data_IF_388059120693
#
_entry.id   IF_388059120693
#
_cell.length_a   1.000
_cell.length_b   1.000
_cell.length_c   1.000
_cell.angle_alpha   90.00
_cell.angle_beta   90.00
_cell.angle_gamma   90.00
#
_symmetry.space_group_name_H-M   'P 1'
#
loop_
_entity.id
_entity.type
_entity.pdbx_description
1 polymer ?
#
# COMPACT_ATOMS: atom_id res chain seq x y z
N UNK A 1 -5.14 -1.96 36.25
CA UNK A 1 -4.38 -2.30 35.75
C UNK A 1 -4.64 -4.18 35.65
N UNK A 2 -4.83 -5.12 34.95
CA UNK A 2 -5.38 -6.18 35.20
C UNK A 2 -4.01 -7.20 34.20
N UNK A 3 -3.95 -8.45 34.68
CA UNK A 3 -3.29 -9.45 33.50
C UNK A 3 -4.07 -9.60 32.26
N UNK A 4 -3.69 -9.87 31.02
CA UNK A 4 -4.49 -10.26 30.15
C UNK A 4 -3.83 -11.57 29.53
N UNK A 5 -4.80 -12.27 29.33
CA UNK A 5 -4.86 -13.49 28.34
C UNK A 5 -5.30 -13.58 27.18
N UNK A 6 -4.16 -13.68 26.47
CA UNK A 6 -4.56 -13.69 24.64
C UNK A 6 -4.02 -14.99 23.85
N UNK A 7 -4.45 -15.90 23.43
CA UNK A 7 -4.67 -17.25 22.67
C UNK A 7 -3.32 -17.90 23.50
N UNK A 8 -4.01 -18.28 24.59
CA UNK A 8 -2.87 -18.85 25.39
C UNK A 8 -1.68 -18.29 26.48
N UNK A 9 -1.53 -16.66 26.19
CA UNK A 9 -0.38 -16.57 26.50
C UNK A 9 -1.08 -15.87 27.75
N UNK A 10 -0.14 -15.13 28.59
CA UNK A 10 -0.65 -14.64 30.03
C UNK A 10 0.44 -13.58 29.97
N UNK A 11 -0.46 -12.18 29.76
CA UNK A 11 0.28 -11.10 29.77
C UNK A 11 0.42 -10.21 31.14
N UNK A 12 1.35 -9.61 31.77
CA UNK A 12 1.45 -9.18 33.18
C UNK A 12 0.81 -7.83 32.76
N UNK A 13 0.75 -6.45 33.59
CA UNK A 13 0.28 -5.22 34.12
C UNK A 13 1.48 -4.91 33.45
N UNK A 14 1.06 -3.77 32.60
CA UNK A 14 1.86 -3.18 31.85
C UNK A 14 2.93 -3.26 30.70
N UNK A 15 2.49 -4.73 30.39
CA UNK A 15 3.15 -5.39 29.08
C UNK A 15 2.77 -4.52 28.04
N UNK A 16 4.15 -4.22 27.18
CA UNK A 16 3.26 -3.72 25.94
C UNK A 16 3.34 -4.52 24.27
N UNK A 17 2.17 -4.52 23.56
CA UNK A 17 1.88 -5.37 22.77
C UNK A 17 2.31 -5.16 21.76
N UNK A 18 2.85 -5.34 20.29
CA UNK A 18 3.03 -4.49 19.20
C UNK A 18 2.79 -5.79 18.13
N UNK A 19 1.44 -5.57 17.49
CA UNK A 19 1.19 -6.23 16.20
C UNK A 19 2.08 -5.46 15.31
N UNK A 20 2.63 -6.88 14.31
CA UNK A 20 3.90 -6.38 13.71
C UNK A 20 3.10 -7.11 11.94
N UNK A 21 2.67 -5.51 11.95
CA UNK A 21 1.60 -5.23 10.78
C UNK A 21 2.57 -5.98 9.38
N UNK A 22 4.05 -5.76 9.22
CA UNK A 22 4.66 -6.56 7.99
C UNK A 22 4.75 -8.09 8.18
N UNK A 23 4.92 -8.61 9.05
CA UNK A 23 4.95 -9.92 9.50
C UNK A 23 3.76 -10.53 9.36
N UNK A 24 2.22 -9.62 9.26
CA UNK A 24 0.86 -10.12 9.04
C UNK A 24 0.80 -10.23 7.32
N UNK A 25 1.41 -9.39 6.72
CA UNK A 25 1.38 -9.18 5.21
C UNK A 25 2.16 -10.51 4.68
N UNK A 26 3.20 -10.76 5.43
CA UNK A 26 3.73 -11.35 4.63
C UNK A 26 3.98 -13.22 5.17
N UNK A 27 2.82 -13.32 5.78
CA UNK A 27 2.10 -14.69 5.73
C UNK A 27 2.11 -15.60 4.47
N UNK A 28 2.45 -16.54 4.38
CA UNK A 28 2.39 -17.00 3.29
C UNK A 28 0.84 -18.47 3.22
N UNK A 29 0.84 -18.41 4.03
CA UNK A 29 -0.91 -18.63 4.22
C UNK A 29 -1.79 -17.51 3.52
N UNK A 30 -2.29 -16.27 3.98
CA UNK A 30 -2.26 -15.43 3.51
C UNK A 30 -2.23 -15.28 1.86
N UNK A 31 -0.98 -14.67 1.72
CA UNK A 31 -0.47 -13.82 0.55
C UNK A 31 0.75 -15.28 0.20
N UNK A 32 0.26 -16.17 -0.89
CA UNK A 32 1.05 -16.59 -1.25
C UNK A 32 2.09 -16.10 -1.77
N UNK A 33 3.30 -15.87 -2.17
CA UNK A 33 5.17 -15.72 -2.54
C UNK A 33 4.73 -14.26 -2.09
N UNK A 34 4.87 -13.50 -0.95
CA UNK A 34 4.59 -12.42 -0.32
C UNK A 34 5.56 -11.37 -0.55
N UNK A 35 6.59 -11.73 -1.39
CA UNK A 35 8.06 -11.17 -1.67
C UNK A 35 7.38 -10.27 -3.24
N UNK A 36 6.50 -11.02 -4.11
CA UNK A 36 6.69 -10.91 -5.25
C UNK A 36 5.38 -9.53 -5.52
N UNK A 37 5.46 -9.00 -5.88
CA UNK A 37 4.85 -7.57 -6.37
C UNK A 37 3.15 -8.51 -7.07
N UNK A 38 2.42 -8.56 -6.85
CA UNK A 38 1.18 -8.93 -7.63
C UNK A 38 0.20 -8.45 -7.03
N UNK A 39 -0.40 -7.42 -8.16
CA UNK A 39 -1.42 -6.70 -7.78
C UNK A 39 -2.84 -7.27 -8.01
N UNK A 40 -3.06 -8.10 -8.52
CA UNK A 40 -4.35 -9.58 -9.07
C UNK A 40 -4.77 -10.22 -8.03
N UNK A 41 -3.71 -10.72 -6.83
CA UNK A 41 -4.37 -11.29 -5.95
C UNK A 41 -5.29 -10.48 -4.94
N UNK A 42 -5.47 -9.35 -4.74
CA UNK A 42 -6.63 -8.14 -4.21
C UNK A 42 -8.09 -8.13 -5.45
N UNK A 43 -7.46 -8.71 -6.80
CA UNK A 43 -9.03 -8.55 -7.87
C UNK A 43 -9.19 -10.37 -7.48
N UNK A 44 -8.67 -11.45 -7.01
CA UNK A 44 -9.08 -12.51 -7.39
C UNK A 44 -9.65 -12.85 -5.48
N UNK A 45 -9.36 -12.21 -4.47
CA UNK A 45 -9.71 -12.50 -3.43
C UNK A 45 -9.90 -11.07 -2.65
N UNK A 46 -10.69 -11.14 -1.68
CA UNK A 46 -11.02 -9.86 -0.81
C UNK A 46 -10.36 -10.56 0.28
N UNK A 47 -9.87 -9.50 1.15
CA UNK A 47 -8.86 -9.91 2.29
C UNK A 47 -9.79 -9.26 3.60
N UNK A 48 -9.69 -9.93 4.87
CA UNK A 48 -10.60 -8.96 5.85
C UNK A 48 -9.74 -8.15 6.76
N UNK A 49 -10.54 -7.06 7.43
CA UNK A 49 -9.46 -6.63 8.21
C UNK A 49 -8.47 -6.73 9.28
N UNK A 50 -8.35 -8.07 9.80
CA UNK A 50 -7.30 -8.44 10.19
C UNK A 50 -6.26 -9.47 9.40
N UNK A 51 -6.24 -9.50 8.18
CA UNK A 51 -5.16 -9.75 6.93
C UNK A 51 -4.52 -8.49 6.45
N UNK A 52 -5.70 -8.03 5.84
CA UNK A 52 -4.90 -6.87 5.41
C UNK A 52 -4.86 -5.10 6.29
N UNK A 53 -4.10 -4.63 6.72
CA UNK A 53 -3.71 -3.60 7.77
C UNK A 53 -2.98 -2.52 7.44
N UNK A 54 -3.30 -2.02 6.15
CA UNK A 54 -2.22 -0.96 5.55
C UNK A 54 -2.75 0.38 6.43
N UNK A 55 -3.35 0.19 7.06
CA UNK A 55 -4.32 1.41 8.13
C UNK A 55 -4.21 1.03 9.23
N UNK A 56 -3.52 -0.18 9.79
CA UNK A 56 -4.00 -0.18 11.62
C UNK A 56 -5.47 -0.97 10.93
N UNK A 57 -6.43 -1.98 12.26
CA UNK A 57 -7.16 -2.28 12.53
C UNK A 57 -7.89 -1.65 13.94
N UNK A 58 -8.76 -2.70 14.02
CA UNK A 58 -9.86 -2.21 15.21
C UNK A 58 -10.60 -0.75 15.47
N UNK A 59 -10.65 -0.32 16.89
CA UNK A 59 -11.13 1.07 17.27
C UNK A 59 -9.64 1.97 16.85
N UNK A 60 -8.85 1.47 16.68
CA UNK A 60 -7.75 2.30 16.39
C UNK A 60 -7.27 2.55 15.22
N UNK A 61 -8.10 1.88 14.34
CA UNK A 61 -7.65 2.01 12.71
C UNK A 61 -7.57 4.03 12.20
N UNK A 62 -6.76 3.96 10.90
CA UNK A 62 -6.30 5.12 10.48
C UNK A 62 -7.77 6.18 10.21
N UNK A 63 -8.45 7.13 10.50
CA UNK A 63 -9.42 8.13 10.94
C UNK A 63 -8.97 8.65 9.11
N UNK A 64 -7.87 8.73 8.48
CA UNK A 64 -7.75 9.38 7.49
C UNK A 64 -7.33 8.52 6.08
N UNK A 65 -8.01 7.27 6.61
CA UNK A 65 -7.50 6.34 5.76
C UNK A 65 -8.22 6.29 4.28
N UNK A 66 -9.64 6.89 4.55
CA UNK A 66 -10.73 7.22 3.04
C UNK A 66 -9.94 8.20 2.44
N UNK A 67 -9.88 9.44 2.77
CA UNK A 67 -9.00 10.57 1.95
C UNK A 67 -7.91 10.26 1.65
N UNK A 68 -6.58 9.27 2.39
CA UNK A 68 -5.46 9.15 1.96
C UNK A 68 -5.72 7.80 0.48
N UNK A 69 -6.48 6.68 0.95
CA UNK A 69 -6.85 6.43 -0.54
C UNK A 69 -7.27 6.99 -1.77
N UNK A 70 -8.75 7.79 -1.24
CA UNK A 70 -8.75 8.43 -2.54
C UNK A 70 -7.99 9.35 -3.15
N UNK A 71 -6.69 10.17 -2.51
CA UNK A 71 -5.72 11.41 -3.02
C UNK A 71 -4.46 9.84 -3.48
N UNK A 72 -4.46 9.23 -3.24
CA UNK A 72 -3.21 8.22 -3.79
C UNK A 72 -3.73 7.92 -4.91
N UNK A 73 -5.02 7.34 -5.20
CA UNK A 73 -5.60 7.17 -6.81
C UNK A 73 -5.49 7.99 -7.77
N UNK A 74 -6.04 9.61 -6.76
CA UNK A 74 -5.96 10.75 -7.78
C UNK A 74 -4.83 11.06 -8.46
N UNK A 75 -3.57 11.11 -7.80
CA UNK A 75 -2.46 11.36 -7.68
C UNK A 75 -1.56 10.48 -8.79
N UNK A 76 -1.64 8.90 -8.53
CA UNK A 76 -1.41 8.25 -9.59
C UNK A 76 -1.90 7.49 -10.46
N UNK A 77 -3.56 8.08 -10.69
CA UNK A 77 -4.33 8.17 -11.97
C UNK A 77 -3.89 9.16 -12.65
N UNK A 78 -3.35 10.33 -12.10
CA UNK A 78 -3.07 11.87 -13.28
C UNK A 78 -1.18 11.70 -13.63
N UNK A 79 -0.42 11.34 -12.49
CA UNK A 79 0.58 10.88 -12.88
C UNK A 79 1.33 10.07 -13.94
N UNK A 80 0.35 8.59 -13.57
CA UNK A 80 0.35 7.45 -14.65
C UNK A 80 0.13 7.87 -16.26
N UNK A 81 -1.52 8.60 -16.17
CA UNK A 81 -2.27 8.86 -17.50
C UNK A 81 -1.27 10.07 -18.00
N UNK A 82 -0.33 10.58 -17.54
CA UNK A 82 0.42 11.97 -18.26
C UNK A 82 1.35 11.49 -18.78
N UNK A 83 2.51 10.46 -17.74
CA UNK A 83 3.66 10.11 -17.71
C UNK A 83 3.95 8.82 -18.40
N UNK A 84 5.20 8.70 -18.76
CA UNK A 84 6.11 7.94 -18.95
C UNK A 84 7.10 7.14 -17.86
N UNK A 85 7.49 6.30 -17.42
CA UNK A 85 8.53 6.13 -16.23
C UNK A 85 9.06 4.91 -16.99
N UNK A 86 10.60 5.53 -16.45
CA UNK A 86 11.36 4.19 -16.56
C UNK A 86 12.52 4.62 -14.88
N UNK A 87 12.58 3.05 -15.02
CA UNK A 87 14.10 3.15 -13.58
C UNK A 87 15.27 3.00 -14.47
N UNK A 88 16.21 3.38 -14.02
CA UNK A 88 17.25 2.49 -13.88
C UNK A 88 18.00 1.74 -12.68
N UNK A 89 17.39 1.39 -11.73
CA UNK A 89 17.14 0.53 -10.70
C UNK A 89 17.58 -0.68 -11.08
N UNK A 90 18.64 -1.72 -11.10
CA UNK A 90 19.04 -2.63 -11.65
C UNK A 90 19.15 -4.32 -10.70
N UNK A 91 18.83 -3.25 -9.51
CA UNK A 91 18.43 -4.80 -8.73
C UNK A 91 17.27 -4.52 -7.40
N UNK A 92 16.89 -5.05 -6.57
CA UNK A 92 15.37 -5.29 -5.93
C UNK A 92 15.66 -4.45 -5.02
N UNK A 93 14.46 -3.27 -5.48
CA UNK A 93 14.32 -2.38 -3.76
C UNK A 93 14.18 -2.89 -2.71
N UNK A 94 14.64 -2.95 -1.94
CA UNK A 94 14.76 -2.79 -0.92
C UNK A 94 14.18 -1.41 0.20
N UNK A 95 12.83 -1.66 0.68
CA UNK A 95 12.89 -0.72 1.55
C UNK A 95 13.96 -0.18 2.73
N UNK A 96 13.97 1.11 2.75
CA UNK A 96 14.76 1.46 4.16
C UNK A 96 14.23 1.96 5.48
N UNK A 97 14.60 1.88 6.44
CA UNK A 97 13.40 2.81 7.19
C UNK A 97 14.05 4.15 7.44
N UNK A 98 13.05 4.90 7.22
CA UNK A 98 12.85 6.50 7.98
C UNK A 98 12.06 6.94 9.11
N UNK A 99 12.30 6.91 10.57
CA UNK A 99 11.75 6.97 11.47
C UNK A 99 10.76 5.39 12.02
N UNK A 100 9.87 5.63 11.79
CA UNK A 100 8.22 4.93 11.65
C UNK A 100 7.93 4.14 10.53
N UNK A 101 7.97 4.58 9.55
CA UNK A 101 8.04 4.49 8.00
C UNK A 101 9.13 3.15 6.83
N UNK A 102 8.61 3.01 6.19
CA UNK A 102 9.19 2.53 5.38
C UNK A 102 9.27 3.49 3.87
N UNK A 103 10.93 3.17 3.54
CA UNK A 103 10.72 4.13 2.14
C UNK A 103 11.53 3.54 1.20
N UNK A 104 11.27 3.65 -0.28
CA UNK A 104 12.65 3.53 -0.98
C UNK A 104 14.17 3.67 -0.75
N UNK A 105 14.77 3.19 -1.30
CA UNK A 105 16.37 3.90 -0.72
C UNK A 105 16.92 5.32 -1.19
N UNK A 106 17.11 6.13 -0.93
CA UNK A 106 17.72 7.17 -1.26
C UNK A 106 17.88 7.58 -2.93
N UNK A 107 18.75 6.38 -3.41
CA UNK A 107 19.23 6.24 -4.73
C UNK A 107 18.51 5.59 -5.69
N UNK A 108 16.96 5.63 -5.29
CA UNK A 108 16.06 5.49 -6.12
C UNK A 108 15.68 6.11 -6.59
N UNK A 109 15.91 6.36 -8.35
CA UNK A 109 15.24 7.10 -8.98
C UNK A 109 14.03 6.74 -9.99
N UNK A 110 13.47 7.28 -10.53
CA UNK A 110 12.47 7.15 -11.78
C UNK A 110 12.37 8.76 -12.75
N UNK A 111 13.16 8.03 -13.63
CA UNK A 111 13.09 9.15 -14.78
C UNK A 111 12.13 9.00 -15.28
N UNK A 112 11.26 10.60 -16.05
CA UNK A 112 10.22 10.76 -16.85
C UNK A 112 11.05 10.45 -18.30
N UNK A 113 10.35 9.45 -18.92
CA UNK A 113 11.02 9.62 -20.16
C UNK A 113 9.73 9.59 -21.62
N UNK A 114 8.70 10.33 -20.92
CA UNK A 114 7.97 10.82 -22.25
C UNK A 114 6.22 11.10 -21.78
N UNK A 115 5.73 12.00 -22.57
CA UNK A 115 4.57 11.81 -22.13
C UNK A 115 2.93 11.11 -22.94
N UNK A 116 2.43 11.09 -22.13
CA UNK A 116 1.31 10.31 -22.70
C UNK A 116 0.00 11.17 -23.31
N UNK A 117 -0.21 11.42 -24.40
CA UNK A 117 -1.20 11.57 -24.90
C UNK A 117 -2.51 11.16 -24.48
N UNK A 118 -3.19 11.82 -23.79
CA UNK A 118 -4.55 11.23 -23.39
C UNK A 118 -5.71 11.89 -24.55
N UNK A 119 -5.96 10.99 -25.45
CA UNK A 119 -7.28 11.72 -26.05
C UNK A 119 -8.07 11.53 -25.02
N UNK A 120 -8.96 12.70 -24.48
CA UNK A 120 -10.09 12.63 -23.62
C UNK A 120 -11.08 12.69 -24.55
N UNK A 121 -11.77 11.72 -23.69
CA UNK A 121 -12.99 11.16 -25.01
C UNK A 121 -14.00 12.15 -24.61
N UNK A 122 -14.21 12.87 -23.57
CA UNK A 122 -14.86 13.87 -23.20
C UNK A 122 -15.13 14.87 -23.70
N UNK A 123 -13.93 15.30 -24.24
CA UNK A 123 -13.89 16.47 -24.99
C UNK A 123 -13.98 17.13 -26.88
N UNK A 124 -14.28 15.53 -27.26
CA UNK A 124 -15.06 15.39 -28.41
C UNK A 124 -15.99 16.36 -28.90
N UNK A 125 -16.08 17.93 -29.49
CA UNK A 125 -16.95 18.19 -29.70
C UNK A 125 -18.26 17.67 -30.22
N UNK A 126 -19.34 18.06 -29.20
CA UNK A 126 -21.27 17.40 -30.21
C UNK A 126 -20.82 17.50 -31.44
N UNK A 127 -20.35 16.83 -32.55
CA UNK A 127 -20.95 17.37 -34.16
C UNK A 127 -22.37 17.72 -34.23
N UNK A 128 -22.93 19.15 -34.31
CA UNK A 128 -23.77 19.45 -34.74
C UNK A 128 -24.63 18.79 -35.49
N UNK A 129 -25.48 17.63 -35.44
CA UNK A 129 -26.48 17.16 -36.45
C UNK A 129 -27.42 18.40 -36.99
#
# INVERSE_FOLDING_TARGET
>A
KQTVHLEGYEFEPGAILVPCIYLAHHRAETYPEPERFNPDRFMAQKFSSSEFLPFGGGSRSCVGMALSLFEMKLVLATVLSSYQFQTNYDRPVRPVRRGITFVPPDDFRLAVTGHRVVENPILQPLESA
#
